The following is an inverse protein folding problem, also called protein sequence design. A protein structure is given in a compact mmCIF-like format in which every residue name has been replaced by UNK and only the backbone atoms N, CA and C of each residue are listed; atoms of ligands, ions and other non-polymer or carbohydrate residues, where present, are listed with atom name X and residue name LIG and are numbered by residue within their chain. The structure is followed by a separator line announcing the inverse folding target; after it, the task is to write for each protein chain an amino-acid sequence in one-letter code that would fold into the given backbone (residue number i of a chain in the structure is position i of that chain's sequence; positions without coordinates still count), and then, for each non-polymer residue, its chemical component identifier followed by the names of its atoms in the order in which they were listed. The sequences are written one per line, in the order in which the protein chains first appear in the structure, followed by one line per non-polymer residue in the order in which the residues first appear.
data_IF_537350937088
#
_entry.id   IF_537350937088
#
_cell.length_a   1.000
_cell.length_b   1.000
_cell.length_c   1.000
_cell.angle_alpha   90.00
_cell.angle_beta   90.00
_cell.angle_gamma   90.00
#
_symmetry.space_group_name_H-M   'P 1'
#
loop_
_entity.id
_entity.type
_entity.pdbx_description
1 polymer ?
#
# COMPACT_ATOMS: atom_id res chain seq x y z
N UNK A 1 -23.63 -20.24 5.27
CA UNK A 1 -23.67 -19.96 6.66
C UNK A 1 -22.23 -19.46 7.08
N UNK A 2 -21.16 -20.14 6.47
CA UNK A 2 -19.54 -20.12 7.01
C UNK A 2 -19.45 -18.93 6.52
N UNK A 3 -19.65 -18.45 4.98
CA UNK A 3 -18.96 -17.35 4.38
C UNK A 3 -20.01 -16.55 4.90
N UNK A 4 -20.87 -15.90 5.51
CA UNK A 4 -21.81 -15.33 5.70
C UNK A 4 -21.45 -14.72 6.78
N UNK A 5 -20.43 -15.49 7.25
CA UNK A 5 -20.37 -15.22 9.36
C UNK A 5 -18.65 -14.65 9.01
N UNK A 6 -18.12 -15.36 7.94
CA UNK A 6 -16.83 -14.58 7.70
C UNK A 6 -16.84 -13.16 7.07
N UNK A 7 -17.84 -13.30 6.18
CA UNK A 7 -17.87 -11.49 6.25
C UNK A 7 -18.79 -10.55 7.11
N UNK A 8 -19.37 -11.34 7.65
CA UNK A 8 -20.08 -10.28 8.76
C UNK A 8 -18.91 -10.09 10.28
N UNK A 9 -18.26 -10.91 10.45
CA UNK A 9 -16.87 -10.60 11.33
C UNK A 9 -15.89 -9.72 10.91
N UNK A 10 -15.82 -9.81 9.37
CA UNK A 10 -14.88 -8.61 8.56
C UNK A 10 -15.67 -7.28 8.54
N UNK A 11 -16.98 -7.34 8.57
CA UNK A 11 -17.52 -5.97 8.12
C UNK A 11 -17.74 -5.34 9.92
N UNK A 12 -18.03 -6.08 10.74
CA UNK A 12 -17.71 -5.42 12.39
C UNK A 12 -16.41 -4.71 12.75
N UNK A 13 -14.97 -5.80 12.28
CA UNK A 13 -13.54 -5.11 12.79
C UNK A 13 -13.50 -3.98 11.31
N UNK A 14 -13.85 -3.93 10.24
CA UNK A 14 -13.60 -2.65 9.47
C UNK A 14 -14.68 -1.45 9.99
N UNK A 15 -15.71 -1.26 10.84
CA UNK A 15 -16.27 -0.60 10.94
C UNK A 15 -15.76 0.05 12.70
N UNK A 16 -15.49 -0.88 13.70
CA UNK A 16 -14.45 -0.51 14.64
C UNK A 16 -13.47 0.16 14.21
N UNK A 17 -12.88 -0.13 13.19
CA UNK A 17 -11.35 0.72 12.86
C UNK A 17 -11.98 1.79 11.99
N UNK A 18 -12.70 2.27 11.35
CA UNK A 18 -13.46 3.64 10.80
C UNK A 18 -13.78 4.33 12.18
N UNK A 19 -14.72 3.82 13.11
CA UNK A 19 -15.02 4.21 14.52
C UNK A 19 -13.80 5.00 14.75
N UNK A 20 -12.35 4.44 15.44
CA UNK A 20 -11.14 4.81 15.88
C UNK A 20 -10.43 5.39 14.97
N UNK A 21 -10.97 5.50 13.92
CA UNK A 21 -9.83 6.53 12.67
C UNK A 21 -10.67 8.02 12.73
N UNK A 22 -12.27 7.86 13.03
CA UNK A 22 -13.10 9.10 13.07
C UNK A 22 -12.85 9.85 14.34
N UNK A 23 -12.54 9.01 15.41
CA UNK A 23 -12.20 9.77 16.84
C UNK A 23 -10.55 10.32 16.70
N UNK A 24 -9.62 9.40 15.89
CA UNK A 24 -8.73 10.11 16.18
C UNK A 24 -8.35 11.34 15.10
N UNK A 25 -8.93 11.29 13.92
CA UNK A 25 -9.66 13.08 13.24
C UNK A 25 -10.03 13.78 14.00
N UNK A 26 -11.02 13.48 14.91
CA UNK A 26 -11.83 14.16 16.03
C UNK A 26 -10.33 14.91 16.64
N UNK A 27 -9.83 14.63 17.52
CA UNK A 27 -8.78 14.50 18.82
C UNK A 27 -7.97 15.84 17.54
N UNK A 28 -7.16 15.76 16.69
CA UNK A 28 -6.59 15.97 15.79
C UNK A 28 -7.30 17.43 15.35
N UNK A 29 -8.56 17.64 15.11
CA UNK A 29 -9.44 19.04 14.92
C UNK A 29 -9.45 19.85 16.48
N UNK A 30 -9.60 18.87 17.74
CA UNK A 30 -9.65 19.53 18.76
C UNK A 30 -8.12 20.03 18.95
N UNK A 31 -7.06 19.47 18.67
CA UNK A 31 -5.91 20.21 19.02
C UNK A 31 -5.53 21.11 18.30
N UNK A 32 -5.85 21.15 17.06
CA UNK A 32 -5.92 22.10 15.56
C UNK A 32 -5.75 23.98 16.14
N UNK A 33 -6.98 23.49 17.18
CA UNK A 33 -8.03 24.72 18.04
C UNK A 33 -7.11 25.37 19.15
N UNK A 34 -6.20 25.08 19.35
CA UNK A 34 -5.62 25.21 20.32
C UNK A 34 -3.78 25.86 20.25
N UNK A 35 -3.49 26.61 19.70
CA UNK A 35 -2.25 27.87 18.57
C UNK A 35 -1.75 27.04 18.15
N UNK A 36 -1.66 28.02 17.16
CA UNK A 36 -1.01 28.22 15.16
C UNK A 36 0.35 27.82 15.75
N UNK A 37 0.75 26.37 15.69
CA UNK A 37 2.10 26.61 16.04
C UNK A 37 2.39 25.30 15.02
N UNK A 38 2.95 25.57 13.85
CA UNK A 38 3.90 24.40 12.53
C UNK A 38 4.36 23.82 13.27
N UNK A 39 4.07 22.45 13.49
CA UNK A 39 4.33 21.21 14.16
C UNK A 39 5.74 20.69 13.41
N UNK A 40 6.49 20.10 13.54
CA UNK A 40 7.64 19.24 13.67
C UNK A 40 7.22 18.25 15.23
N UNK A 41 6.72 18.70 15.83
CA UNK A 41 6.56 18.48 17.49
C UNK A 41 6.09 16.73 17.29
N UNK A 42 5.46 16.07 16.21
CA UNK A 42 5.40 14.63 16.80
C UNK A 42 6.04 13.72 15.82
N UNK A 43 7.06 14.00 16.70
CA UNK A 43 8.31 13.27 16.96
C UNK A 43 7.08 11.86 17.81
N UNK A 44 6.79 10.72 16.87
CA UNK A 44 6.61 9.36 17.13
C UNK A 44 6.56 9.55 18.97
N UNK A 45 5.03 9.03 19.28
CA UNK A 45 4.83 8.49 20.79
C UNK A 45 5.20 7.43 21.15
N UNK A 46 6.66 7.10 20.55
CA UNK A 46 7.14 5.56 20.59
C UNK A 46 9.15 5.43 21.00
N UNK A 47 9.52 6.39 21.35
CA UNK A 47 11.16 5.92 21.33
C UNK A 47 11.29 6.19 23.00
N UNK A 48 11.59 6.05 23.78
CA UNK A 48 11.88 5.16 24.99
C UNK A 48 12.05 6.34 25.92
N UNK A 49 11.69 6.85 26.85
CA UNK A 49 11.74 7.85 27.12
C UNK A 49 13.31 8.32 28.03
N UNK A 50 14.36 7.84 27.72
CA UNK A 50 15.67 7.76 28.66
C UNK A 50 16.28 8.53 27.57
N UNK A 51 16.62 8.89 26.12
CA UNK A 51 17.38 9.42 25.47
C UNK A 51 17.44 10.79 24.67
N UNK A 52 16.37 11.55 24.56
CA UNK A 52 15.88 12.84 24.20
C UNK A 52 16.70 13.68 24.48
N UNK A 53 17.52 14.17 25.54
CA UNK A 53 18.02 15.17 26.22
C UNK A 53 19.65 14.84 25.63
N UNK A 54 20.06 13.20 26.01
CA UNK A 54 21.27 13.41 25.33
C UNK A 54 21.66 13.62 23.89
N UNK A 55 20.88 13.14 22.79
CA UNK A 55 20.83 13.40 21.53
C UNK A 55 21.05 15.31 21.64
N UNK A 56 19.76 15.57 21.95
CA UNK A 56 20.00 17.31 22.09
C UNK A 56 21.39 17.90 22.31
N UNK A 57 21.64 17.17 23.55
CA UNK A 57 23.23 17.71 24.20
C UNK A 57 23.97 16.94 22.73
N UNK A 58 24.38 16.54 22.04
CA UNK A 58 25.39 15.65 21.36
C UNK A 58 25.37 16.65 20.35
N UNK A 59 23.66 17.24 19.90
CA UNK A 59 24.04 18.40 18.69
C UNK A 59 24.42 19.67 18.42
N UNK A 60 23.79 20.01 19.94
CA UNK A 60 24.61 21.12 20.44
C UNK A 60 26.27 21.43 20.40
N UNK A 61 27.09 20.21 20.71
CA UNK A 61 28.47 19.95 20.70
C UNK A 61 29.12 19.96 19.57
N UNK A 62 28.21 19.46 18.38
CA UNK A 62 28.63 19.51 17.14
C UNK A 62 28.59 20.60 16.33
N UNK A 63 27.74 21.14 16.69
CA UNK A 63 27.81 22.59 15.97
C UNK A 63 28.74 23.87 16.52
N UNK A 64 29.48 23.55 17.72
CA UNK A 64 30.65 23.85 18.21
C UNK A 64 32.24 23.69 17.71
N UNK A 65 31.83 22.10 16.80
CA UNK A 65 33.75 22.12 16.82
C UNK A 65 33.91 21.48 15.19
N UNK A 66 32.96 23.20 14.41
CA UNK A 66 33.01 22.69 13.12
C UNK A 66 34.01 22.65 12.21
N UNK A 67 35.70 22.57 13.21
CA UNK A 67 36.85 22.40 12.92
C UNK A 67 38.13 21.42 12.54
N UNK A 68 37.15 20.35 12.70
CA UNK A 68 38.09 18.92 12.48
C UNK A 68 37.38 17.87 11.83
N UNK A 69 38.34 17.35 11.08
CA UNK A 69 37.63 16.80 9.76
C UNK A 69 37.42 14.84 10.36
N UNK A 70 37.35 14.68 11.81
CA UNK A 70 36.52 13.48 12.42
C UNK A 70 35.01 14.29 12.38
N UNK A 71 34.86 15.13 12.74
CA UNK A 71 33.49 15.65 12.86
C UNK A 71 32.46 15.58 11.60
N UNK A 72 32.93 15.36 10.36
CA UNK A 72 32.30 14.95 9.29
C UNK A 72 31.69 13.75 9.09
N UNK A 73 32.86 12.26 9.95
CA UNK A 73 32.39 11.24 9.72
C UNK A 73 31.55 10.86 10.84
N UNK A 74 31.40 11.71 12.13
CA UNK A 74 30.30 11.78 12.94
C UNK A 74 28.87 11.88 12.44
N UNK A 75 28.79 13.00 11.76
CA UNK A 75 27.46 13.82 11.21
C UNK A 75 26.84 12.19 9.95
N UNK A 76 28.26 12.39 9.14
CA UNK A 76 27.59 11.14 8.16
C UNK A 76 27.06 10.04 8.91
N UNK A 77 27.73 9.52 9.96
CA UNK A 77 27.23 8.18 10.56
C UNK A 77 25.44 8.60 11.73
N UNK A 78 25.51 9.89 11.62
CA UNK A 78 24.09 10.58 12.43
C UNK A 78 23.30 10.43 11.10
N UNK A 79 23.70 10.78 10.03
CA UNK A 79 22.41 10.66 9.16
C UNK A 79 22.03 9.46 8.77
N UNK A 80 23.57 8.55 8.91
CA UNK A 80 22.62 6.99 8.35
C UNK A 80 21.49 6.34 9.33
N UNK A 81 21.86 6.82 10.35
CA UNK A 81 21.18 6.59 11.64
C UNK A 81 19.68 6.22 11.60
N UNK A 82 19.54 7.96 11.16
CA UNK A 82 18.24 8.50 10.96
C UNK A 82 16.92 8.21 10.06
N UNK A 83 17.46 7.75 9.12
CA UNK A 83 16.87 7.62 8.00
C UNK A 83 16.82 6.09 7.68
N UNK A 84 15.00 5.72 8.17
CA UNK A 84 15.06 4.15 7.67
C UNK A 84 14.84 4.21 5.88
N UNK A 85 15.70 3.78 5.68
CA UNK A 85 16.05 3.64 3.90
C UNK A 85 14.47 2.34 4.05
N UNK A 86 13.11 2.99 3.71
CA UNK A 86 12.44 1.87 3.13
C UNK A 86 13.05 0.73 2.17
N UNK A 87 13.02 -0.43 2.53
CA UNK A 87 13.79 -1.82 2.03
C UNK A 87 13.19 -3.15 1.62
N UNK A 88 13.44 -4.12 1.18
CA UNK A 88 12.81 -5.03 1.12
C UNK A 88 12.87 -5.89 2.77
N UNK A 89 12.08 -6.27 2.98
CA UNK A 89 12.64 -7.40 4.41
C UNK A 89 12.62 -8.60 4.02
N UNK A 90 13.37 -9.78 4.41
CA UNK A 90 13.68 -11.13 4.07
C UNK A 90 11.95 -11.50 5.01
N UNK A 91 11.78 -12.19 4.13
CA UNK A 91 9.78 -13.26 3.90
C UNK A 91 9.17 -12.11 3.54
N UNK A 92 9.43 -11.01 3.10
CA UNK A 92 7.90 -10.14 2.86
C UNK A 92 6.98 -10.66 1.91
N UNK A 93 5.84 -10.60 1.90
CA UNK A 93 5.12 -11.09 0.86
C UNK A 93 3.78 -10.09 0.44
N UNK A 94 4.09 -8.72 0.43
CA UNK A 94 3.80 -7.72 0.41
C UNK A 94 4.39 -6.45 -0.10
N UNK A 95 3.45 -5.30 -0.87
CA UNK A 95 4.35 -4.31 -0.88
C UNK A 95 5.44 -3.79 0.23
N UNK A 96 6.32 -2.66 -0.26
CA UNK A 96 6.63 -1.77 0.98
C UNK A 96 5.97 -0.80 1.27
N UNK A 97 5.91 -0.20 2.75
CA UNK A 97 5.20 0.90 2.61
C UNK A 97 5.21 2.17 2.19
N UNK A 98 3.75 2.61 2.09
CA UNK A 98 3.47 4.04 1.11
C UNK A 98 3.76 5.17 1.61
N UNK A 99 4.81 5.32 1.02
CA UNK A 99 5.81 6.90 1.08
C UNK A 99 5.14 8.41 0.30
N UNK A 100 4.13 7.51 -0.62
CA UNK A 100 3.46 8.67 -1.62
C UNK A 100 1.85 8.18 -1.41
N UNK A 101 0.88 9.28 -1.93
CA UNK A 101 -0.56 9.13 -1.76
C UNK A 101 -0.58 8.34 -3.17
N UNK A 102 -0.03 8.48 -4.10
CA UNK A 102 0.10 7.56 -5.13
C UNK A 102 0.26 5.73 -4.71
N UNK A 103 1.54 5.68 -4.30
CA UNK A 103 1.72 4.21 -3.44
C UNK A 103 0.41 4.03 -2.91
N UNK A 104 -0.10 5.08 -2.24
CA UNK A 104 -1.53 4.62 -0.84
C UNK A 104 -2.13 3.82 -2.09
N UNK A 105 -2.80 4.59 -3.17
CA UNK A 105 -3.60 3.95 -4.22
C UNK A 105 -3.76 3.20 -5.07
N UNK A 106 -1.98 2.54 -4.79
CA UNK A 106 -1.87 1.42 -5.91
C UNK A 106 -2.29 0.41 -4.89
N UNK A 107 -1.62 0.18 -3.57
CA UNK A 107 -2.02 -0.22 -2.46
C UNK A 107 -3.47 -0.65 -2.36
N UNK A 108 -4.12 0.20 -2.37
CA UNK A 108 -6.02 -0.18 -2.24
C UNK A 108 -6.50 -1.07 -3.68
N UNK A 109 -5.77 -0.18 -4.87
CA UNK A 109 -6.19 -1.11 -6.17
C UNK A 109 -5.85 -2.09 -5.62
N UNK A 110 -4.53 -2.68 -5.58
CA UNK A 110 -3.94 -4.28 -5.37
C UNK A 110 -5.00 -4.75 -4.40
N UNK A 111 -5.57 -4.55 -3.12
CA UNK A 111 -5.90 -5.30 -2.65
C UNK A 111 -7.72 -5.54 -3.03
N UNK A 112 -8.51 -4.50 -3.76
CA UNK A 112 -9.36 -5.04 -4.37
C UNK A 112 -9.55 -5.82 -5.64
N UNK A 113 -8.31 -5.61 -6.24
CA UNK A 113 -8.19 -6.40 -7.67
C UNK A 113 -7.87 -8.05 -6.84
N UNK A 114 -7.14 -8.21 -5.59
CA UNK A 114 -6.65 -9.39 -5.22
C UNK A 114 -8.39 -10.14 -4.78
N UNK A 115 -9.12 -9.54 -3.88
CA UNK A 115 -10.31 -9.58 -3.33
C UNK A 115 -10.96 -10.27 -4.75
N UNK A 116 -11.39 -10.14 -5.83
CA UNK A 116 -12.36 -10.51 -7.05
C UNK A 116 -11.50 -11.87 -7.23
N UNK A 117 -10.58 -11.63 -7.30
CA UNK A 117 -9.48 -12.71 -7.95
C UNK A 117 -9.98 -14.08 -6.94
N UNK A 118 -9.21 -14.20 -5.75
CA UNK A 118 -9.69 -14.95 -4.42
C UNK A 118 -11.01 -15.47 -5.15
N UNK A 119 -11.99 -14.73 -4.94
CA UNK A 119 -13.77 -15.19 -4.80
C UNK A 119 -13.63 -15.53 -6.07
N UNK A 120 -13.10 -15.18 -7.23
CA UNK A 120 -13.74 -16.49 -8.69
C UNK A 120 -12.71 -17.69 -9.05
N UNK A 121 -11.40 -17.63 -8.00
CA UNK A 121 -10.64 -18.38 -7.86
C UNK A 121 -11.31 -19.71 -7.19
N UNK A 122 -11.73 -19.65 -5.71
CA UNK A 122 -12.33 -20.40 -5.03
C UNK A 122 -13.56 -21.28 -5.52
N UNK A 123 -14.80 -19.98 -6.34
CA UNK A 123 -15.60 -20.53 -6.69
C UNK A 123 -15.06 -21.84 -8.21
N UNK A 124 -14.15 -21.41 -9.00
CA UNK A 124 -14.05 -22.35 -10.03
C UNK A 124 -13.22 -23.58 -9.40
N UNK A 125 -12.37 -23.43 -8.24
CA UNK A 125 -11.88 -24.55 -7.24
C UNK A 125 -12.76 -25.20 -7.23
N UNK A 126 -13.78 -24.93 -6.69
CA UNK A 126 -15.25 -25.53 -6.00
C UNK A 126 -16.09 -26.40 -6.90
N UNK A 127 -16.44 -25.42 -8.01
CA UNK A 127 -16.99 -26.20 -9.53
C UNK A 127 -16.19 -27.26 -9.95
N UNK A 128 -14.54 -27.08 -10.03
CA UNK A 128 -13.62 -28.33 -10.53
C UNK A 128 -13.75 -29.46 -9.49
N UNK A 129 -13.70 -29.15 -8.10
CA UNK A 129 -14.05 -30.50 -7.09
C UNK A 129 -15.46 -30.67 -7.30
N UNK A 130 -16.30 -30.64 -7.48
CA UNK A 130 -17.72 -30.95 -7.24
C UNK A 130 -17.56 -31.53 -8.48
N UNK A 131 -17.45 -31.00 -9.81
CA UNK A 131 -17.38 -32.24 -10.79
C UNK A 131 -16.13 -33.28 -10.98
N UNK A 132 -14.96 -33.41 -10.72
CA UNK A 132 -14.39 -34.39 -10.00
C UNK A 132 -14.90 -35.64 -9.06
N UNK A 133 -15.40 -34.90 -8.26
CA UNK A 133 -16.25 -35.70 -7.85
C UNK A 133 -17.69 -36.68 -7.89
N UNK A 134 -18.70 -35.73 -8.79
CA UNK A 134 -19.70 -36.05 -9.36
C UNK A 134 -19.50 -37.07 -10.54
N UNK A 135 -18.76 -36.72 -11.20
CA UNK A 135 -18.09 -37.42 -12.67
C UNK A 135 -17.15 -38.44 -12.62
N UNK A 136 -16.57 -39.15 -11.38
CA UNK A 136 -15.64 -39.94 -10.81
C UNK A 136 -16.42 -41.38 -11.72
N UNK A 137 -15.45 -42.16 -12.23
CA UNK A 137 -16.02 -43.11 -12.88
C UNK A 137 -16.34 -44.08 -11.99
N UNK A 138 -16.47 -44.35 -10.69
CA UNK A 138 -17.00 -45.23 -9.70
C UNK A 138 -18.68 -44.72 -9.40
N UNK A 139 -19.01 -43.31 -9.65
CA UNK A 139 -20.31 -42.66 -9.03
C UNK A 139 -20.93 -42.71 -10.87
N UNK A 140 -19.86 -42.04 -12.14
CA UNK A 140 -20.96 -42.33 -13.10
C UNK A 140 -20.10 -42.95 -14.43
N UNK A 141 -20.06 -44.18 -14.52
CA UNK A 141 -19.64 -44.79 -15.75
C UNK A 141 -19.89 -44.84 -16.87
N UNK A 142 -20.85 -44.26 -17.40
CA UNK A 142 -21.64 -44.11 -18.62
C UNK A 142 -21.67 -42.49 -19.01
N UNK A 143 -20.51 -42.29 -19.84
CA UNK A 143 -20.50 -40.10 -20.04
C UNK A 143 -21.71 -40.15 -21.08
N UNK A 144 -22.17 -38.90 -20.29
CA UNK A 144 -22.90 -38.17 -21.26
C UNK A 144 -22.27 -37.52 -22.84
N UNK A 145 -22.94 -37.56 -23.86
CA UNK A 145 -22.56 -36.67 -25.00
C UNK A 145 -23.25 -36.14 -25.61
N UNK A 146 -23.26 -34.33 -24.41
CA UNK A 146 -23.62 -33.61 -24.87
C UNK A 146 -22.30 -32.13 -25.22
N UNK A 147 -22.58 -32.00 -26.89
CA UNK A 147 -21.49 -31.37 -27.21
C UNK A 147 -21.74 -29.89 -27.37
N UNK A 148 -22.95 -29.49 -27.69
CA UNK A 148 -23.74 -27.79 -27.94
C UNK A 148 -24.59 -27.81 -26.83
N UNK A 149 -24.34 -26.21 -26.02
CA UNK A 149 -25.11 -25.70 -25.08
C UNK A 149 -24.70 -24.20 -25.27
N UNK A 150 -25.56 -23.80 -26.06
CA UNK A 150 -25.08 -22.61 -26.50
C UNK A 150 -25.51 -21.48 -25.29
N UNK A 151 -26.51 -21.45 -24.62
CA UNK A 151 -27.22 -20.87 -23.69
C UNK A 151 -25.80 -20.70 -22.00
N UNK A 152 -24.99 -21.72 -22.08
CA UNK A 152 -23.92 -21.72 -21.12
C UNK A 152 -22.32 -21.44 -21.76
N UNK A 153 -22.63 -20.97 -23.17
CA UNK A 153 -21.39 -20.54 -23.66
C UNK A 153 -22.08 -19.00 -23.49
N UNK A 154 -23.30 -18.61 -23.78
CA UNK A 154 -23.22 -17.16 -23.98
C UNK A 154 -22.92 -16.77 -22.05
N UNK A 155 -23.64 -17.70 -21.09
CA UNK A 155 -23.53 -16.69 -19.50
C UNK A 155 -22.20 -16.81 -18.82
N UNK A 156 -21.10 -17.88 -19.92
CA UNK A 156 -19.85 -17.97 -19.15
C UNK A 156 -19.23 -17.16 -19.96
N UNK A 157 -19.81 -15.94 -20.85
CA UNK A 157 -18.91 -15.06 -21.29
C UNK A 157 -19.67 -13.72 -21.07
N UNK A 158 -20.69 -13.65 -20.14
CA UNK A 158 -21.41 -12.30 -19.86
C UNK A 158 -20.62 -12.49 -18.31
N UNK A 159 -20.57 -13.39 -17.29
CA UNK A 159 -20.63 -13.58 -16.38
C UNK A 159 -19.03 -13.01 -15.69
N UNK A 160 -18.04 -13.73 -16.64
CA UNK A 160 -16.76 -13.25 -16.38
C UNK A 160 -16.15 -11.76 -17.05
N UNK A 161 -17.05 -11.11 -17.69
CA UNK A 161 -16.98 -9.84 -18.63
C UNK A 161 -17.49 -8.47 -17.72
N UNK A 162 -18.02 -9.11 -16.56
CA UNK A 162 -19.38 -8.34 -15.62
C UNK A 162 -18.26 -7.68 -14.43
N UNK A 163 -17.18 -9.20 -14.14
CA UNK A 163 -16.80 -9.00 -12.52
C UNK A 163 -15.78 -7.60 -12.45
N UNK A 164 -14.43 -7.78 -13.74
CA UNK A 164 -13.73 -7.08 -14.40
C UNK A 164 -14.49 -5.24 -14.64
N UNK A 165 -15.07 -5.21 -14.86
CA UNK A 165 -16.08 -3.94 -15.11
C UNK A 165 -15.84 -3.15 -14.18
N UNK A 166 -16.44 -4.00 -12.62
CA UNK A 166 -16.59 -2.90 -11.67
C UNK A 166 -15.05 -2.95 -11.50
N UNK A 167 -13.96 -3.31 -11.37
CA UNK A 167 -12.31 -2.78 -11.02
C UNK A 167 -11.82 -1.99 -11.39
N UNK A 168 -12.54 -1.69 -12.88
CA UNK A 168 -11.84 -0.84 -13.87
C UNK A 168 -12.08 1.14 -13.39
N UNK A 169 -13.32 0.69 -12.52
CA UNK A 169 -13.89 1.91 -12.16
C UNK A 169 -12.70 2.63 -11.50
N UNK A 170 -12.38 2.37 -10.21
CA UNK A 170 -11.26 2.46 -8.96
C UNK A 170 -9.99 2.73 -9.93
N UNK A 171 -9.68 1.85 -10.64
CA UNK A 171 -8.27 1.44 -12.14
C UNK A 171 -8.03 3.21 -12.46
N UNK A 172 -9.33 3.14 -13.34
CA UNK A 172 -9.28 4.55 -13.76
C UNK A 172 -9.35 5.67 -13.16
N UNK A 173 -9.80 6.16 -11.76
CA UNK A 173 -9.80 6.66 -11.25
C UNK A 173 -8.48 7.23 -10.52
N UNK A 174 -7.63 6.09 -10.26
CA UNK A 174 -6.50 6.26 -9.83
C UNK A 174 -5.51 7.01 -10.65
N UNK A 175 -5.42 6.15 -11.93
CA UNK A 175 -5.03 6.60 -13.15
C UNK A 175 -4.79 8.19 -13.30
N UNK A 176 -6.22 8.63 -13.64
CA UNK A 176 -6.45 10.11 -13.38
C UNK A 176 -5.44 10.76 -12.57
N UNK A 177 -5.79 10.47 -11.04
CA UNK A 177 -5.12 10.93 -10.12
C UNK A 177 -3.31 11.56 -10.02
N UNK A 178 -2.85 10.32 -11.08
CA UNK A 178 -1.22 10.29 -10.94
C UNK A 178 -1.08 11.10 -12.40
N UNK A 179 -1.97 11.12 -13.52
CA UNK A 179 -1.49 12.37 -14.43
C UNK A 179 -1.72 13.77 -14.04
N UNK A 180 -2.63 13.87 -13.34
CA UNK A 180 -2.86 15.32 -12.40
C UNK A 180 -1.43 16.00 -11.54
N UNK A 181 -0.53 16.24 -12.53
CA UNK A 181 0.60 17.18 -12.37
C UNK A 181 0.49 17.99 -11.00
N UNK A 182 0.33 17.77 -9.81
CA UNK A 182 0.01 18.53 -8.55
C UNK A 182 0.75 19.68 -8.32
N UNK A 183 0.87 21.11 -8.67
CA UNK A 183 1.31 22.52 -8.41
C UNK A 183 2.93 22.20 -8.76
N UNK A 184 3.06 23.86 -9.05
CA UNK A 184 4.74 24.32 -8.91
C UNK A 184 5.61 23.08 -8.16
N UNK A 185 6.28 22.45 -8.63
CA UNK A 185 7.32 21.42 -7.97
C UNK A 185 8.07 22.94 -6.96
N UNK A 186 7.89 22.26 -5.68
CA UNK A 186 9.17 23.08 -5.02
C UNK A 186 10.68 22.35 -5.36
N UNK A 187 11.32 21.75 -6.17
CA UNK A 187 12.17 21.29 -6.30
C UNK A 187 12.60 20.13 -7.87
N UNK A 188 12.88 20.49 -8.95
CA UNK A 188 13.27 20.02 -10.15
C UNK A 188 14.41 19.27 -9.93
N UNK A 189 14.68 17.52 -9.71
CA UNK A 189 15.87 17.35 -10.30
C UNK A 189 15.51 16.11 -11.83
N UNK A 190 16.84 16.62 -12.93
CA UNK A 190 16.80 15.65 -13.82
C UNK A 190 17.29 14.71 -13.98
N UNK A 191 16.49 13.39 -13.52
CA UNK A 191 17.08 11.81 -13.70
C UNK A 191 17.86 11.26 -15.29
N UNK A 192 19.00 11.86 -15.44
CA UNK A 192 19.61 10.96 -16.63
C UNK A 192 20.35 9.98 -16.79
N UNK A 193 19.72 8.59 -17.32
CA UNK A 193 20.04 7.47 -17.58
C UNK A 193 21.31 7.20 -18.39
N UNK A 194 22.72 6.98 -17.64
CA UNK A 194 23.71 6.04 -18.78
C UNK A 194 23.80 4.51 -18.49
N UNK A 195 24.35 3.75 -19.71
CA UNK A 195 24.43 2.62 -19.74
C UNK A 195 25.21 2.42 -17.82
N UNK A 196 24.23 1.25 -17.36
CA UNK A 196 24.23 1.08 -16.14
C UNK A 196 24.63 2.12 -14.53
N UNK A 197 24.69 3.54 -15.37
CA UNK A 197 24.63 4.25 -13.68
C UNK A 197 23.35 5.54 -14.18
N UNK A 198 23.24 6.11 -12.86
CA UNK A 198 22.03 7.42 -13.07
C UNK A 198 22.99 8.86 -12.70
N UNK A 199 22.64 9.74 -13.56
CA UNK A 199 22.81 10.95 -12.53
C UNK A 199 22.49 11.97 -12.94
N UNK A 200 22.08 12.95 -11.47
CA UNK A 200 21.12 13.58 -11.20
C UNK A 200 21.40 15.09 -10.93
N UNK A 201 21.36 15.89 -11.89
CA UNK A 201 22.27 17.41 -11.73
C UNK A 201 20.94 18.04 -11.08
N UNK A 202 21.30 18.69 -9.79
CA UNK A 202 20.13 19.38 -9.36
C UNK A 202 20.26 21.56 -10.54
N UNK A 203 19.00 21.84 -10.99
CA UNK A 203 18.47 22.80 -11.65
C UNK A 203 17.89 23.18 -10.49
N UNK A 204 18.15 24.90 -9.93
CA UNK A 204 18.00 25.36 -9.55
C UNK A 204 17.11 26.39 -10.68
N UNK A 205 16.16 26.95 -10.58
CA UNK A 205 15.59 27.43 -11.25
C UNK A 205 16.03 28.81 -11.62
N UNK A 206 16.36 29.28 -13.01
CA UNK A 206 16.04 30.80 -13.30
C UNK A 206 14.39 31.20 -13.62
#
# INVERSE_FOLDING_TARGET
MFVLDLAYQAMEKVKVIQDRLKAAQSLQKSYAGVRGISVPDILVLGLEKGKVEEIQSLFLGAEQSKNEPNQMIVLEWLFLTIAPCDAAEPWQLGSQDAATPIMQGITDLHHDVFFFVILILVFVSWILGRALWHFHYKKNPIPQRIVHGTTIEILRTIFPSIIPMFIAIPSFALLYSMDEVVVDPAITIKAIGHQWYRSAPLHEGD
#
